data_IF_804949123849
#
_entry.id   IF_804949123849
#
_cell.length_a   1.000
_cell.length_b   1.000
_cell.length_c   1.000
_cell.angle_alpha   90.00
_cell.angle_beta   90.00
_cell.angle_gamma   90.00
#
_symmetry.space_group_name_H-M   'P 1'
#
loop_
_entity.id
_entity.type
_entity.pdbx_description
1 polymer ?
#
# COMPACT_ATOMS: atom_id res chain seq x y z
N UNK A 1 -13.57 -2.24 -7.90
CA UNK A 1 -12.24 -1.44 -7.32
C UNK A 1 -11.96 0.12 -8.31
N UNK A 2 -12.53 0.84 -6.97
CA UNK A 2 -12.39 2.11 -7.80
C UNK A 2 -10.88 2.37 -7.96
N UNK A 3 -9.90 2.85 -8.60
CA UNK A 3 -8.70 3.15 -8.72
C UNK A 3 -8.39 4.56 -8.64
N UNK A 4 -7.20 5.21 -8.22
CA UNK A 4 -6.67 6.01 -7.98
C UNK A 4 -6.15 6.94 -8.77
N UNK A 5 -6.11 8.47 -8.60
CA UNK A 5 -5.54 9.19 -9.62
C UNK A 5 -3.88 9.25 -8.87
N UNK A 6 -2.75 9.02 -9.55
CA UNK A 6 -1.24 9.32 -8.93
C UNK A 6 -1.72 11.06 -8.66
N UNK A 7 -2.25 11.39 -8.77
CA UNK A 7 -1.90 12.97 -8.27
C UNK A 7 -2.56 12.77 -6.62
N UNK A 8 -3.54 11.83 -6.33
CA UNK A 8 -3.93 11.79 -4.83
C UNK A 8 -2.47 11.43 -4.17
N UNK A 9 -2.12 10.19 -4.64
CA UNK A 9 -0.95 9.61 -3.82
C UNK A 9 0.18 10.48 -3.46
N UNK A 10 0.34 11.41 -4.56
CA UNK A 10 1.21 12.45 -4.78
C UNK A 10 0.83 13.41 -3.73
N UNK A 11 -0.36 13.99 -3.33
CA UNK A 11 -0.79 14.90 -2.67
C UNK A 11 -0.75 14.08 -1.28
N UNK A 12 -1.31 12.93 -0.74
CA UNK A 12 -1.21 12.81 0.33
C UNK A 12 0.27 12.03 0.35
N UNK A 13 1.03 12.03 0.20
CA UNK A 13 2.57 11.79 0.52
C UNK A 13 3.87 12.67 0.13
N UNK A 14 2.84 13.63 0.08
CA UNK A 14 4.14 14.90 -0.12
C UNK A 14 4.89 14.26 -1.25
N UNK A 15 4.80 13.58 -2.13
CA UNK A 15 6.14 13.03 -3.45
C UNK A 15 6.04 13.98 -4.44
N UNK A 16 6.71 13.85 -5.28
CA UNK A 16 7.09 14.59 -6.48
C UNK A 16 7.25 13.43 -7.33
N UNK A 17 6.75 13.84 -8.68
CA UNK A 17 6.82 12.74 -10.16
C UNK A 17 7.59 13.02 -10.95
N UNK A 18 8.79 12.19 -11.04
CA UNK A 18 9.84 12.37 -11.79
C UNK A 18 9.02 12.02 -12.95
N UNK A 19 8.86 10.66 -13.53
CA UNK A 19 8.24 10.31 -14.28
C UNK A 19 6.64 9.84 -14.63
N UNK A 20 5.87 9.98 -15.58
CA UNK A 20 4.23 9.66 -16.12
C UNK A 20 3.33 10.01 -15.55
N UNK A 21 1.91 10.01 -16.13
CA UNK A 21 1.40 11.23 -16.10
C UNK A 21 0.43 11.01 -14.51
N UNK A 22 -0.16 12.33 -14.19
CA UNK A 22 -0.46 12.54 -13.01
C UNK A 22 -1.49 12.15 -12.63
N UNK A 23 -2.46 12.12 -14.01
CA UNK A 23 -3.54 11.24 -14.29
C UNK A 23 -4.18 10.02 -14.49
N UNK A 24 -2.84 8.99 -14.25
CA UNK A 24 -2.91 8.25 -14.79
C UNK A 24 -3.78 7.50 -13.42
N UNK A 25 -4.31 6.30 -13.36
CA UNK A 25 -5.39 5.52 -12.47
C UNK A 25 -4.40 4.34 -11.87
N UNK A 26 -4.45 3.81 -10.74
CA UNK A 26 -3.56 2.96 -9.94
C UNK A 26 -4.57 2.17 -9.32
N UNK A 27 -4.49 1.06 -9.74
CA UNK A 27 -5.23 -0.12 -9.35
C UNK A 27 -5.39 -0.84 -8.24
N UNK A 28 -4.32 -0.89 -7.45
CA UNK A 28 -3.46 -1.65 -6.83
C UNK A 28 -2.14 -1.33 -6.14
N UNK A 29 -1.96 -1.48 -4.73
CA UNK A 29 -0.36 -0.86 -4.45
C UNK A 29 -0.22 -2.64 -3.69
N UNK A 30 1.03 -2.78 -4.42
CA UNK A 30 1.77 -4.17 -4.22
C UNK A 30 3.43 -3.69 -3.19
N UNK A 31 4.00 -4.15 -2.52
CA UNK A 31 5.24 -3.66 -1.87
C UNK A 31 6.21 -5.07 -1.72
N UNK A 32 5.32 -6.02 -2.91
CA UNK A 32 6.21 -7.47 -3.08
C UNK A 32 6.15 -7.77 -4.43
N UNK A 33 7.42 -7.83 -5.01
CA UNK A 33 7.16 -8.27 -6.03
C UNK A 33 6.82 -9.26 -6.96
N UNK A 34 6.95 -10.12 -6.11
CA UNK A 34 6.00 -11.78 -6.59
C UNK A 34 4.55 -11.23 -6.44
N UNK A 35 4.04 -10.72 -5.88
CA UNK A 35 2.37 -10.86 -5.55
C UNK A 35 2.01 -9.81 -6.77
N UNK A 36 2.72 -9.12 -7.27
CA UNK A 36 2.49 -8.13 -8.39
C UNK A 36 1.49 -8.50 -9.69
N UNK A 37 0.79 -7.97 -10.08
CA UNK A 37 -0.33 -7.93 -10.93
C UNK A 37 0.07 -6.89 -12.35
N UNK A 38 -0.34 -6.71 -12.99
CA UNK A 38 -0.17 -5.57 -13.89
C UNK A 38 -0.91 -4.80 -13.78
N UNK A 39 -0.64 -3.43 -13.94
CA UNK A 39 -1.46 -2.36 -13.17
C UNK A 39 -1.47 -1.88 -11.59
N UNK A 40 -0.45 -2.75 -10.93
CA UNK A 40 -0.27 -2.21 -9.60
C UNK A 40 0.71 -1.43 -9.66
N UNK A 41 0.67 -0.39 -9.04
CA UNK A 41 1.82 0.67 -8.13
C UNK A 41 2.93 -0.42 -7.31
N UNK A 42 4.03 -0.41 -7.06
CA UNK A 42 5.23 -0.86 -6.64
C UNK A 42 6.00 0.09 -5.57
N UNK A 43 5.85 -0.25 -4.30
CA UNK A 43 6.17 0.39 -3.33
C UNK A 43 7.63 -0.22 -3.27
N UNK A 44 8.77 0.35 -3.11
CA UNK A 44 10.02 -0.13 -2.92
C UNK A 44 10.41 0.41 -0.96
N UNK A 45 10.16 -0.51 -0.46
CA UNK A 45 9.93 -0.14 1.00
C UNK A 45 11.39 -1.30 1.08
N UNK A 46 12.14 -0.62 2.39
CA UNK A 46 13.51 -1.16 3.05
C UNK A 46 13.07 -1.19 4.39
N UNK A 47 13.38 -2.63 4.06
CA UNK A 47 13.59 -3.84 5.30
C UNK A 47 15.05 -3.55 5.82
N UNK A 48 15.15 -4.37 7.58
CA UNK A 48 16.19 -4.68 7.96
C UNK A 48 17.32 -5.20 6.62
N UNK A 49 16.69 -6.58 6.43
CA UNK A 49 17.67 -7.46 5.06
C UNK A 49 17.12 -7.13 3.87
N UNK A 50 16.46 -6.43 3.32
CA UNK A 50 15.95 -5.98 2.06
C UNK A 50 15.89 -4.62 1.64
N UNK A 51 16.53 -4.13 0.21
CA UNK A 51 16.11 -3.43 -0.37
C UNK A 51 14.81 -3.13 -1.11
N UNK A 52 13.81 -2.68 -1.64
CA UNK A 52 12.99 -2.55 -2.16
C UNK A 52 13.32 -2.09 -3.96
N UNK A 53 13.91 -1.28 -3.68
CA UNK A 53 14.66 -0.41 -4.52
C UNK A 53 15.47 -1.48 -5.98
N UNK A 54 15.81 -2.49 -5.33
CA UNK A 54 16.51 -3.49 -5.67
C UNK A 54 15.47 -4.59 -7.21
N UNK A 55 14.71 -4.20 -6.44
CA UNK A 55 13.17 -4.92 -7.33
C UNK A 55 12.74 -4.29 -8.43
N UNK A 56 12.70 -3.09 -8.71
CA UNK A 56 12.22 -2.48 -9.51
C UNK A 56 12.13 -2.74 -10.76
N UNK A 57 13.20 -2.96 -11.34
CA UNK A 57 12.92 -3.34 -13.23
C UNK A 57 12.53 -4.59 -12.80
N UNK A 58 12.45 -5.78 -12.34
CA UNK A 58 11.45 -6.99 -12.19
C UNK A 58 10.08 -6.08 -11.72
N UNK A 59 9.82 -5.75 -10.85
CA UNK A 59 8.64 -5.21 -10.62
C UNK A 59 7.84 -4.70 -12.19
N UNK A 60 8.32 -3.65 -12.69
CA UNK A 60 8.10 -3.46 -14.23
C UNK A 60 8.01 -4.71 -15.26
N UNK A 61 8.88 -5.42 -14.72
CA UNK A 61 8.81 -6.36 -15.96
C UNK A 61 7.92 -7.47 -15.96
N UNK A 62 7.59 -7.39 -14.63
CA UNK A 62 5.66 -8.19 -13.96
C UNK A 62 4.11 -7.52 -13.89
N UNK A 63 4.98 -6.76 -15.13
CA UNK A 63 3.62 -5.04 -15.52
C UNK A 63 3.31 -4.17 -14.50
N UNK A 64 3.96 -3.90 -13.33
CA UNK A 64 3.79 -3.05 -12.40
C UNK A 64 3.86 -1.41 -13.28
N UNK A 65 2.80 -0.55 -13.18
CA UNK A 65 2.53 0.57 -14.00
C UNK A 65 3.36 1.89 -13.34
N UNK A 66 3.88 1.32 -12.15
CA UNK A 66 5.02 2.32 -11.54
C UNK A 66 5.59 1.84 -10.41
N UNK A 67 6.62 3.09 -9.68
CA UNK A 67 6.96 2.37 -8.77
C UNK A 67 7.04 4.24 -7.43
N UNK A 68 6.80 3.65 -6.83
CA UNK A 68 7.13 5.12 -4.98
C UNK A 68 8.62 4.46 -4.55
N UNK A 69 9.60 5.52 -4.52
CA UNK A 69 11.41 5.17 -4.40
C UNK A 69 11.64 6.68 -3.10
N UNK A 70 12.39 6.14 -2.27
CA UNK A 70 13.17 6.49 -2.16
C UNK A 70 14.73 6.51 -1.99
N UNK A 71 15.30 7.72 -2.32
CA UNK A 71 16.62 7.77 -2.66
C UNK A 71 17.25 7.24 -3.98
N UNK A 72 18.41 8.05 -4.72
CA UNK A 72 18.91 8.11 -6.08
C UNK A 72 18.33 7.31 -7.04
N UNK A 73 17.56 8.19 -7.54
CA UNK A 73 16.65 7.75 -8.74
C UNK A 73 17.51 7.75 -9.86
N UNK A 74 18.70 8.77 -9.86
CA UNK A 74 19.44 8.99 -10.51
C UNK A 74 20.45 7.50 -10.87
N UNK A 75 20.76 6.42 -10.19
CA UNK A 75 21.39 5.70 -10.27
C UNK A 75 20.07 4.11 -10.65
N UNK A 76 19.03 4.89 -10.75
CA UNK A 76 18.16 3.71 -11.35
C UNK A 76 18.16 3.95 -13.01
N UNK A 77 17.92 5.47 -13.19
CA UNK A 77 18.23 5.67 -14.75
C UNK A 77 18.94 5.48 -15.49
N UNK A 78 20.38 5.41 -14.87
CA UNK A 78 21.70 5.02 -14.90
C UNK A 78 21.82 3.28 -15.57
N UNK A 79 21.17 2.47 -15.15
CA UNK A 79 21.38 1.13 -14.83
C UNK A 79 20.47 0.68 -16.23
N UNK A 80 19.10 1.29 -16.41
CA UNK A 80 19.00 1.01 -17.33
C UNK A 80 17.36 1.87 -17.92
N UNK A 81 17.24 2.07 -19.54
CA UNK A 81 16.00 3.13 -19.93
C UNK A 81 15.06 2.11 -19.74
N UNK A 82 14.10 2.40 -18.52
CA UNK A 82 12.78 2.53 -18.38
C UNK A 82 11.96 3.38 -19.09
N UNK A 83 10.78 2.28 -19.36
CA UNK A 83 9.97 2.90 -20.50
C UNK A 83 9.29 4.17 -19.41
N UNK A 84 9.09 5.21 -20.83
CA UNK A 84 8.39 6.55 -20.56
C UNK A 84 6.73 6.41 -20.11
N UNK A 85 6.29 5.53 -20.13
CA UNK A 85 4.76 5.68 -19.85
C UNK A 85 4.42 4.50 -18.00
N UNK A 86 6.32 4.36 -17.67
CA UNK A 86 6.04 3.94 -16.46
C UNK A 86 6.11 5.26 -15.60
N UNK A 87 5.16 5.39 -14.20
CA UNK A 87 5.35 6.49 -13.41
C UNK A 87 6.54 5.95 -12.21
N UNK A 88 6.64 7.25 -12.20
CA UNK A 88 8.08 7.00 -10.71
C UNK A 88 7.65 8.24 -10.00
N UNK A 89 7.26 8.16 -8.89
CA UNK A 89 6.89 8.80 -7.80
C UNK A 89 8.06 8.89 -6.49
N UNK A 90 9.40 9.99 -6.07
CA UNK A 90 9.90 10.19 -5.27
C UNK A 90 9.30 10.68 -3.89
N UNK A 91 9.67 9.65 -3.00
CA UNK A 91 9.02 10.19 -1.27
C UNK A 91 9.98 10.80 -0.89
N UNK A 92 9.96 11.27 0.48
CA UNK A 92 11.63 11.18 1.34
C UNK A 92 11.63 9.71 1.46
N UNK A 93 10.55 9.16 1.90
CA UNK A 93 10.68 7.59 3.05
C UNK A 93 9.40 6.72 2.33
N UNK A 94 9.74 5.50 2.13
CA UNK A 94 9.03 5.02 1.43
C UNK A 94 7.79 4.22 2.74
N UNK A 95 8.39 4.04 3.67
CA UNK A 95 7.41 3.03 4.49
C UNK A 95 6.45 4.60 5.17
N UNK A 96 6.73 5.36 5.44
CA UNK A 96 6.36 6.75 5.59
C UNK A 96 5.28 6.98 4.77
N UNK A 97 5.63 6.77 3.43
CA UNK A 97 4.68 7.41 2.26
C UNK A 97 3.46 6.43 2.17
N UNK A 98 3.59 4.85 2.15
CA UNK A 98 2.67 3.94 2.52
C UNK A 98 1.70 4.08 3.61
N UNK A 99 2.04 4.39 4.46
CA UNK A 99 1.46 5.10 5.76
C UNK A 99 0.62 5.92 5.68
N UNK A 100 1.40 6.94 5.11
CA UNK A 100 0.14 8.54 4.53
C UNK A 100 -0.73 7.86 3.61
N UNK A 101 -0.39 7.28 2.60
CA UNK A 101 -1.54 7.19 1.33
C UNK A 101 -2.34 5.74 2.51
N UNK A 102 -1.97 5.35 2.72
CA UNK A 102 -3.20 4.50 3.71
C UNK A 102 -4.52 4.71 4.76
N UNK A 103 -3.89 6.40 5.20
CA UNK A 103 -4.46 6.83 6.45
C UNK A 103 -5.35 7.98 4.96
N UNK A 104 -4.99 8.28 4.62
CA UNK A 104 -5.82 9.22 3.43
C UNK A 104 -6.90 8.34 2.40
N UNK A 105 -6.36 6.84 2.39
CA UNK A 105 -7.48 5.89 1.68
C UNK A 105 -8.49 5.88 2.53
N UNK A 106 -7.67 5.43 3.60
CA UNK A 106 -8.89 5.01 5.19
C UNK A 106 -10.18 5.73 5.28
N UNK A 107 -9.62 7.48 5.32
CA UNK A 107 -10.49 8.84 5.21
C UNK A 107 -11.84 8.14 4.48
N UNK A 108 -11.77 7.90 3.11
CA UNK A 108 -12.72 7.88 2.18
C UNK A 108 -13.84 7.07 2.73
N UNK A 109 -13.52 6.02 4.04
CA UNK A 109 -14.27 5.11 4.43
C UNK A 109 -15.13 5.30 5.49
N UNK A 110 -16.86 5.16 5.64
CA UNK A 110 -16.89 5.52 7.39
C UNK A 110 -17.56 3.95 7.55
N UNK A 111 -16.28 3.38 8.29
CA UNK A 111 -16.12 2.53 9.24
C UNK A 111 -15.94 2.49 10.74
N UNK A 112 -17.09 1.59 11.48
CA UNK A 112 -16.79 1.64 12.89
C UNK A 112 -15.42 0.79 12.96
N UNK A 113 -14.41 1.08 13.74
CA UNK A 113 -13.07 0.94 14.21
C UNK A 113 -12.96 -0.01 15.37
N UNK A 114 -12.59 -0.93 15.77
CA UNK A 114 -12.13 -1.53 16.69
C UNK A 114 -10.33 -1.79 16.25
N UNK A 115 -9.88 -1.16 17.24
CA UNK A 115 -8.31 -1.47 17.48
C UNK A 115 -7.99 -2.25 18.73
N UNK A 116 -7.30 -3.63 18.52
CA UNK A 116 -7.01 -4.86 19.68
C UNK A 116 -5.40 -4.50 19.88
N UNK A 117 -5.20 -4.13 20.70
CA UNK A 117 -3.64 -4.24 21.40
C UNK A 117 -3.35 -5.22 23.42
N UNK A 118 -2.38 -5.10 23.18
CA UNK A 118 -1.65 -6.14 24.43
C UNK A 118 -1.00 -6.81 24.74
N UNK A 119 -0.50 -7.86 25.48
CA UNK A 119 0.91 -8.65 25.34
C UNK A 119 0.45 -9.91 24.53
N UNK A 120 -0.77 -10.24 25.48
CA UNK A 120 -1.54 -11.86 24.88
C UNK A 120 -3.02 -11.42 24.42
N UNK A 121 -3.45 -12.69 23.79
CA UNK A 121 -4.77 -12.84 23.82
C UNK A 121 -5.40 -12.20 22.38
N UNK A 122 -4.40 -11.03 21.81
CA UNK A 122 -4.82 -9.77 20.81
C UNK A 122 -5.64 -10.80 19.54
N UNK A 123 -4.84 -12.09 19.23
CA UNK A 123 -5.03 -12.51 17.82
C UNK A 123 -6.56 -13.17 17.78
N UNK A 124 -6.51 -13.93 19.12
CA UNK A 124 -7.90 -15.09 19.53
C UNK A 124 -9.27 -14.11 19.63
N UNK A 125 -8.66 -12.75 20.15
CA UNK A 125 -10.27 -12.13 20.40
C UNK A 125 -10.71 -11.24 19.42
N UNK A 126 -9.51 -10.60 17.90
CA UNK A 126 -9.51 -10.16 16.93
C UNK A 126 -10.75 -10.72 15.96
N UNK A 127 -10.31 -12.21 16.22
CA UNK A 127 -10.69 -13.67 15.02
C UNK A 127 -12.58 -13.86 16.34
N UNK A 128 -12.55 -13.92 17.25
CA UNK A 128 -13.40 -13.96 18.19
C UNK A 128 -14.43 -12.71 17.55
N UNK A 129 -14.24 -11.20 17.51
CA UNK A 129 -15.08 -9.99 17.55
C UNK A 129 -15.38 -10.23 16.20
N UNK A 130 -14.81 -10.30 15.18
CA UNK A 130 -14.65 -11.19 13.52
C UNK A 130 -15.77 -11.62 13.37
N UNK A 131 -15.84 -12.71 14.10
CA UNK A 131 -16.75 -14.54 13.80
C UNK A 131 -18.41 -13.50 13.96
N UNK A 132 -18.17 -13.14 15.21
CA UNK A 132 -19.58 -12.79 15.54
C UNK A 132 -20.01 -11.37 15.18
N UNK A 133 -19.04 -10.25 14.34
CA UNK A 133 -20.09 -9.30 13.88
C UNK A 133 -19.96 -9.56 12.26
N UNK A 134 -19.03 -10.76 11.75
CA UNK A 134 -19.51 -10.84 10.54
C UNK A 134 -20.57 -11.59 9.84
N UNK A 135 -21.42 -11.79 10.75
CA UNK A 135 -22.89 -12.39 10.83
C UNK A 135 -24.02 -11.38 10.43
N UNK A 136 -23.64 -10.29 10.84
CA UNK A 136 -24.53 -8.55 10.94
C UNK A 136 -23.82 -8.13 9.75
N UNK A 137 -22.85 -7.84 10.02
CA UNK A 137 -22.03 -6.94 9.16
C UNK A 137 -20.67 -6.87 8.15
N UNK A 138 -21.09 -6.53 6.83
CA UNK A 138 -19.62 -6.56 6.46
C UNK A 138 -18.00 -6.35 6.75
N UNK A 139 -17.50 -6.85 6.87
CA UNK A 139 -15.95 -6.66 7.59
C UNK A 139 -14.75 -6.46 7.33
N UNK A 140 -13.78 -5.44 7.81
CA UNK A 140 -12.58 -6.13 6.88
C UNK A 140 -11.72 -6.27 8.47
N UNK A 141 -10.83 -7.59 8.11
CA UNK A 141 -9.62 -7.66 9.33
C UNK A 141 -8.06 -7.77 8.90
N UNK A 142 -7.67 -7.73 10.01
CA UNK A 142 -6.04 -7.79 10.04
C UNK A 142 -5.77 -9.32 9.79
N UNK A 143 -5.59 -9.79 8.65
CA UNK A 143 -4.89 -11.03 7.80
C UNK A 143 -3.27 -11.69 9.01
N UNK A 144 -3.81 -12.60 9.14
CA UNK A 144 -2.44 -13.21 9.39
C UNK A 144 -1.58 -12.60 10.70
N UNK A 145 0.08 -11.76 10.74
CA UNK A 145 0.77 -10.78 11.66
C UNK A 145 0.45 -9.95 10.97
N UNK A 146 0.21 -9.45 10.11
CA UNK A 146 -0.11 -7.67 9.53
C UNK A 146 -0.21 -6.64 10.44
N UNK A 147 0.17 -7.10 11.75
CA UNK A 147 0.30 -6.29 13.07
C UNK A 147 1.41 -4.96 13.38
N UNK A 148 1.79 -4.47 12.33
CA UNK A 148 3.05 -3.86 12.24
C UNK A 148 2.81 -2.90 11.18
N UNK A 149 3.67 -2.07 11.09
CA UNK A 149 4.05 -0.47 10.61
C UNK A 149 3.57 -0.73 8.99
N UNK A 150 3.90 -1.92 8.50
CA UNK A 150 3.54 -2.03 7.27
C UNK A 150 2.36 -2.86 6.94
N UNK A 151 2.02 -3.70 7.98
CA UNK A 151 0.93 -5.22 7.70
C UNK A 151 -0.42 -3.80 7.89
N UNK A 152 -0.57 -3.00 8.91
CA UNK A 152 -1.68 -2.17 8.84
C UNK A 152 -1.94 -1.59 7.85
N UNK A 153 -1.14 -0.60 7.15
CA UNK A 153 -1.24 0.07 5.79
C UNK A 153 -1.50 -0.53 4.90
N UNK A 154 -0.95 -2.06 4.33
CA UNK A 154 -1.56 -2.66 3.49
C UNK A 154 -3.09 -3.50 3.92
N UNK A 155 -3.48 -3.73 5.02
CA UNK A 155 -4.62 -3.70 5.78
C UNK A 155 -5.85 -2.77 5.19
N UNK A 156 -5.49 -1.48 5.40
CA UNK A 156 -6.76 -0.32 5.59
C UNK A 156 -6.57 -0.25 3.79
N UNK A 157 -5.62 -0.75 2.81
CA UNK A 157 -5.78 -0.60 1.98
C UNK A 157 -6.97 -1.71 1.10
N UNK A 158 -7.26 -2.45 1.75
CA UNK A 158 -8.28 -3.37 1.19
C UNK A 158 -9.37 -3.10 1.79
N UNK A 159 -9.57 -1.64 2.08
CA UNK A 159 -11.25 -1.04 2.95
C UNK A 159 -12.00 -1.03 1.20
N UNK A 160 -13.30 -0.85 1.28
CA UNK A 160 -13.86 -0.60 0.37
C UNK A 160 -15.76 -0.47 0.63
N UNK A 161 -16.48 0.36 -0.14
CA UNK A 161 -17.59 0.73 0.28
C UNK A 161 -18.47 -0.12 0.91
N UNK A 162 -18.76 -1.63 1.14
CA UNK A 162 -19.47 -2.07 1.20
C UNK A 162 -18.99 -2.31 3.13
N UNK A 163 -17.44 -2.64 3.07
CA UNK A 163 -17.19 -2.49 4.42
C UNK A 163 -17.85 -1.58 5.70
N UNK A 164 -18.44 -2.08 6.91
CA UNK A 164 -18.88 -1.61 7.46
C UNK A 164 -18.63 -1.65 9.23
N UNK A 165 -17.51 -2.05 9.08
CA UNK A 165 -16.61 -2.68 10.35
C UNK A 165 -15.08 -2.74 9.99
N UNK A 166 -14.04 -2.09 10.74
CA UNK A 166 -12.77 -2.61 10.42
C UNK A 166 -12.45 -2.77 11.82
N UNK A 167 -11.71 -4.62 11.72
CA UNK A 167 -11.02 -4.78 13.12
C UNK A 167 -9.54 -5.14 12.67
N UNK A 168 -8.29 -4.14 13.25
CA UNK A 168 -7.22 -4.14 13.25
C UNK A 168 -6.64 -4.59 14.76
N UNK A 169 -5.42 -5.11 14.91
CA UNK A 169 -4.79 -5.27 15.71
C UNK A 169 -2.99 -5.01 15.55
#
# INVERSE_FOLDING_TARGET
MEGYKVRELIEATSGRIIQGNQNSIINRISIDSRTLVPGDLFFAIIGPHFDGHDFIIEAFNKGASGAVVCKNIESLFQKEKIDENKIIIEVNDTLSALQDWSKYYKNKFKTFNICITGSNGKTTTKEIIAHILSQKFPLLKTSGNYNNEIGIPLTLLQLNDLHKILVVE
#
